data_IF_956858997230
#
_entry.id   IF_956858997230
#
_cell.length_a   1.000
_cell.length_b   1.000
_cell.length_c   1.000
_cell.angle_alpha   90.00
_cell.angle_beta   90.00
_cell.angle_gamma   90.00
#
_symmetry.space_group_name_H-M   'P 1'
#
loop_
_entity.id
_entity.type
_entity.pdbx_description
1 polymer ?
#
# COMPACT_ATOMS: atom_id res chain seq x y z
N UNK A 1 -3.05 17.31 2.80
CA UNK A 1 -1.91 16.61 2.70
C UNK A 1 -1.60 16.48 0.81
N UNK A 2 -0.53 16.09 0.85
CA UNK A 2 0.00 15.80 -0.62
C UNK A 2 0.45 14.83 -0.87
N UNK A 3 0.51 13.94 -2.11
CA UNK A 3 0.66 12.51 -2.07
C UNK A 3 2.56 12.41 -1.44
N UNK A 4 2.93 13.50 -1.70
CA UNK A 4 4.67 13.30 -1.42
C UNK A 4 4.62 13.18 -0.10
N UNK A 5 3.97 13.74 1.11
CA UNK A 5 3.49 13.23 2.51
C UNK A 5 3.75 12.15 2.62
N UNK A 6 3.14 11.05 2.22
CA UNK A 6 3.06 9.81 2.39
C UNK A 6 4.42 9.10 2.10
N UNK A 7 4.69 7.79 2.86
CA UNK A 7 5.69 6.92 2.47
C UNK A 7 5.25 5.63 1.58
N UNK A 8 5.91 5.74 0.68
CA UNK A 8 5.58 4.12 0.05
C UNK A 8 6.72 2.97 0.63
N UNK A 9 6.19 1.16 1.25
CA UNK A 9 6.60 0.82 1.82
C UNK A 9 6.41 -1.03 1.10
N UNK A 10 7.06 -1.41 0.93
CA UNK A 10 6.51 -3.08 0.55
C UNK A 10 6.99 -3.66 1.64
N UNK A 11 5.67 -4.85 1.87
CA UNK A 11 5.67 -5.36 2.92
C UNK A 11 5.76 -6.88 2.69
N UNK A 12 5.83 -7.72 3.16
CA UNK A 12 6.08 -9.15 3.14
C UNK A 12 4.90 -9.64 4.13
N UNK A 13 4.56 -10.54 4.09
CA UNK A 13 3.56 -11.44 4.86
C UNK A 13 3.14 -13.17 4.41
N UNK A 14 3.25 -13.61 5.41
CA UNK A 14 2.67 -15.48 5.53
C UNK A 14 1.47 -15.36 5.03
N UNK A 15 1.00 -15.96 3.93
CA UNK A 15 -0.43 -16.06 3.56
C UNK A 15 -0.48 -17.49 2.15
N UNK A 16 -0.26 -18.61 2.49
CA UNK A 16 0.11 -19.53 2.07
C UNK A 16 -1.39 -19.59 1.19
N UNK A 17 -2.23 -19.15 1.51
CA UNK A 17 -3.58 -19.98 0.50
C UNK A 17 -3.88 -18.75 -0.19
N UNK A 18 -3.46 -17.81 -0.32
CA UNK A 18 -3.57 -16.84 -1.09
C UNK A 18 -3.11 -16.63 -2.55
N UNK A 19 -4.28 -16.67 -3.77
CA UNK A 19 -3.43 -17.00 -5.06
C UNK A 19 -2.33 -16.22 -5.50
N UNK A 20 -1.84 -15.24 -4.73
CA UNK A 20 -0.54 -14.43 -5.16
C UNK A 20 0.67 -15.17 -4.26
N UNK A 21 0.06 -15.65 -4.08
CA UNK A 21 0.84 -16.55 -2.94
C UNK A 21 2.71 -17.46 -3.84
N UNK A 22 3.68 -17.02 -3.01
CA UNK A 22 5.03 -17.44 -3.82
C UNK A 22 5.07 -19.08 -2.89
N UNK A 23 5.50 -20.26 -3.89
CA UNK A 23 6.15 -21.30 -2.95
C UNK A 23 6.59 -21.10 -2.20
N UNK A 24 6.85 -20.35 -1.15
CA UNK A 24 7.15 -20.18 0.73
C UNK A 24 6.18 -20.05 1.27
N UNK A 25 4.96 -19.41 0.30
CA UNK A 25 3.91 -18.89 1.07
C UNK A 25 3.76 -17.23 1.45
N UNK A 26 4.78 -16.67 0.98
CA UNK A 26 4.44 -14.90 1.24
C UNK A 26 4.06 -14.69 0.25
N UNK A 27 3.53 -13.27 0.36
CA UNK A 27 2.73 -12.24 -0.51
C UNK A 27 3.21 -10.81 -0.27
N UNK A 28 3.69 -10.17 -1.37
CA UNK A 28 4.63 -8.95 -1.52
C UNK A 28 3.01 -7.87 -1.43
N UNK A 29 3.04 -7.05 -0.85
CA UNK A 29 2.30 -5.38 -0.93
C UNK A 29 2.75 -4.50 -0.81
N UNK A 30 1.92 -3.46 -1.60
CA UNK A 30 2.78 -2.01 -0.86
C UNK A 30 1.57 -1.42 -0.31
N UNK A 31 2.12 -0.81 0.34
CA UNK A 31 1.66 0.02 1.17
C UNK A 31 1.85 1.74 1.55
N UNK A 32 0.54 2.79 1.69
CA UNK A 32 1.45 4.03 1.90
C UNK A 32 0.77 4.61 3.15
N UNK A 33 1.51 5.29 4.28
CA UNK A 33 1.64 5.23 5.38
C UNK A 33 1.82 7.07 5.48
N UNK A 34 0.99 7.45 6.26
CA UNK A 34 0.92 9.04 6.71
C UNK A 34 1.83 9.16 7.42
N UNK A 35 1.95 10.57 8.31
CA UNK A 35 3.24 10.92 9.19
C UNK A 35 2.89 10.34 10.25
N UNK A 36 1.93 9.71 10.87
CA UNK A 36 1.92 9.05 12.02
C UNK A 36 2.10 7.41 11.69
N UNK A 37 2.36 6.93 10.94
CA UNK A 37 2.54 5.97 10.19
C UNK A 37 1.22 4.75 10.26
N UNK A 38 0.25 5.51 9.94
CA UNK A 38 -0.79 4.63 10.05
C UNK A 38 -1.03 4.36 8.03
N UNK A 39 -1.34 3.17 8.03
CA UNK A 39 -1.56 2.80 6.46
C UNK A 39 -2.97 3.68 6.10
N UNK A 40 -2.78 4.54 4.96
CA UNK A 40 -4.29 4.69 4.44
C UNK A 40 -3.98 4.36 3.13
N UNK A 41 -3.01 3.47 2.07
CA UNK A 41 -3.13 3.25 0.88
C UNK A 41 -2.97 1.91 0.55
N UNK A 42 -3.28 0.87 0.08
CA UNK A 42 -2.42 -0.45 -0.24
C UNK A 42 -2.99 -0.39 -1.96
N UNK A 43 -2.17 -1.49 -2.06
CA UNK A 43 -1.66 -1.89 -3.50
C UNK A 43 -0.94 -3.51 -3.85
N UNK A 44 -1.23 -4.13 -5.09
CA UNK A 44 -0.16 -5.30 -5.29
C UNK A 44 1.01 -5.26 -5.88
N UNK A 45 0.89 -3.80 -6.34
CA UNK A 45 2.48 -3.49 -6.72
C UNK A 45 2.73 -1.89 -6.60
N UNK A 46 3.22 -0.97 -7.09
CA UNK A 46 3.23 -0.02 -6.05
C UNK A 46 3.24 1.09 -7.08
N UNK A 47 2.80 0.67 -8.43
CA UNK A 47 1.78 1.36 -9.12
C UNK A 47 0.02 1.73 -8.22
N UNK A 48 -0.29 0.47 -8.07
CA UNK A 48 -1.46 0.22 -7.67
C UNK A 48 -1.94 1.12 -6.56
N UNK A 49 -0.54 1.01 -5.79
CA UNK A 49 -0.52 1.35 -4.14
C UNK A 49 -0.63 2.98 -4.25
N UNK A 50 -0.18 3.63 -5.51
CA UNK A 50 0.46 4.79 -6.02
C UNK A 50 -1.19 5.55 -6.41
N UNK A 51 -2.29 4.68 -6.97
CA UNK A 51 -3.37 5.33 -7.88
C UNK A 51 -3.98 5.29 -5.94
N UNK A 52 -4.05 4.53 -5.68
CA UNK A 52 -5.12 4.25 -4.28
C UNK A 52 -4.53 5.32 -3.00
N UNK A 53 -3.40 5.97 -3.50
CA UNK A 53 -2.98 6.96 -2.51
C UNK A 53 -3.56 8.19 -3.13
N UNK A 54 -3.70 8.15 -4.41
CA UNK A 54 -3.63 10.02 -5.36
C UNK A 54 -5.59 9.79 -4.73
N UNK A 55 -6.01 8.33 -4.83
CA UNK A 55 -7.54 8.88 -4.67
C UNK A 55 -7.87 9.37 -3.39
N UNK A 56 -7.15 8.94 -2.04
CA UNK A 56 -7.04 9.05 -0.42
C UNK A 56 -7.07 10.82 -0.29
N UNK A 57 -5.31 10.84 -1.26
CA UNK A 57 -5.46 12.54 -0.80
C UNK A 57 -6.45 13.51 -1.77
N UNK A 58 -6.75 12.88 -2.67
CA UNK A 58 -8.37 13.52 -3.25
C UNK A 58 -9.33 13.89 -2.22
N UNK A 59 -9.84 12.58 -1.60
CA UNK A 59 -10.90 12.54 -0.53
C UNK A 59 -10.28 13.75 0.40
N UNK A 60 -9.01 13.90 0.95
CA UNK A 60 -9.02 14.44 1.71
C UNK A 60 -8.71 16.19 1.92
N UNK A 61 -8.57 16.74 0.19
CA UNK A 61 -8.51 18.04 -0.04
C UNK A 61 -10.25 18.39 -0.20
N UNK A 62 -11.04 17.35 -0.33
CA UNK A 62 -12.39 18.27 -0.54
C UNK A 62 -12.59 19.47 0.63
#
# INVERSE_FOLDING_TARGET
>A
MKLKDLIFERIEHYDPYNSRAKNNGMVSEWVARNEWGNAVAFGDTKAECVQDARRYVAIQNI
#
